data_IF_029837326160
#
_entry.id   IF_029837326160
#
_cell.length_a   1.000
_cell.length_b   1.000
_cell.length_c   1.000
_cell.angle_alpha   90.00
_cell.angle_beta   90.00
_cell.angle_gamma   90.00
#
_symmetry.space_group_name_H-M   'P 1'
#
loop_
_entity.id
_entity.type
_entity.pdbx_description
1 polymer ?
#
# COMPACT_ATOMS: atom_id res chain seq x y z
N UNK A 1 -2.11 -6.07 -14.81
CA UNK A 1 -1.92 -5.48 -16.59
C UNK A 1 -0.63 -4.08 -16.05
N UNK A 2 0.31 -3.85 -17.64
CA UNK A 2 0.79 -2.60 -17.56
C UNK A 2 0.07 -1.75 -18.81
N UNK A 3 -0.95 -1.13 -19.20
CA UNK A 3 -1.85 -0.78 -19.88
C UNK A 3 -2.62 -1.62 -20.83
N UNK A 4 -2.61 -2.50 -20.38
CA UNK A 4 -4.18 -2.65 -21.56
C UNK A 4 -5.59 -2.66 -20.04
N UNK A 5 -5.27 -1.78 -19.17
CA UNK A 5 -6.66 -1.11 -18.40
C UNK A 5 -7.96 -1.71 -18.35
N UNK A 6 -8.21 -2.99 -17.81
CA UNK A 6 -8.92 -3.90 -17.59
C UNK A 6 -10.07 -4.24 -18.29
N UNK A 7 -10.55 -5.84 -17.87
CA UNK A 7 -10.38 -6.29 -16.89
C UNK A 7 -9.81 -7.88 -17.23
N UNK A 8 -8.91 -8.56 -16.42
CA UNK A 8 -8.56 -9.81 -16.00
C UNK A 8 -9.67 -10.31 -14.98
N UNK A 9 -9.90 -9.71 -14.06
CA UNK A 9 -10.78 -9.76 -12.55
C UNK A 9 -12.25 -9.41 -12.32
N UNK A 10 -13.24 -10.39 -11.95
CA UNK A 10 -14.92 -10.19 -12.00
C UNK A 10 -14.72 -9.50 -10.97
N UNK A 11 -16.10 -9.13 -10.21
CA UNK A 11 -16.49 -8.40 -9.54
C UNK A 11 -17.50 -9.39 -8.39
N UNK A 12 -16.30 -8.96 -6.77
CA UNK A 12 -16.43 -9.75 -6.01
C UNK A 12 -17.83 -9.46 -4.97
N UNK A 13 -18.29 -10.45 -4.13
CA UNK A 13 -19.34 -10.13 -3.53
C UNK A 13 -19.32 -9.04 -2.41
N UNK A 14 -17.98 -8.30 -2.17
CA UNK A 14 -18.10 -7.08 -1.46
C UNK A 14 -18.54 -6.04 -2.40
N UNK A 15 -17.99 -6.30 -3.62
CA UNK A 15 -18.72 -4.95 -4.78
C UNK A 15 -20.02 -5.10 -5.08
N UNK A 16 -20.95 -6.24 -5.04
CA UNK A 16 -21.94 -6.40 -4.47
C UNK A 16 -22.87 -5.75 -3.91
N UNK A 17 -22.10 -6.02 -2.67
CA UNK A 17 -22.80 -5.53 -1.90
C UNK A 17 -22.87 -4.03 -1.28
N UNK A 18 -21.58 -3.09 -1.51
CA UNK A 18 -21.14 -1.63 -1.75
C UNK A 18 -21.15 -1.37 -3.34
N UNK A 19 -22.21 -1.50 -4.16
CA UNK A 19 -22.46 -1.41 -5.56
C UNK A 19 -22.10 0.11 -6.09
N UNK A 20 -22.11 1.52 -5.12
CA UNK A 20 -22.66 2.86 -5.44
C UNK A 20 -21.86 3.78 -4.27
N UNK A 21 -21.62 4.67 -4.75
CA UNK A 21 -21.29 5.83 -3.71
C UNK A 21 -22.36 5.87 -2.54
N UNK A 22 -23.65 5.79 -2.55
CA UNK A 22 -24.95 5.89 -1.79
C UNK A 22 -24.68 4.71 -0.62
N UNK A 23 -24.33 3.56 -0.98
CA UNK A 23 -23.68 2.64 -0.34
C UNK A 23 -22.68 2.43 0.48
N UNK A 24 -21.85 3.09 -0.01
CA UNK A 24 -20.61 3.38 0.51
C UNK A 24 -21.09 4.47 2.03
N UNK A 25 -21.42 5.14 1.27
CA UNK A 25 -21.43 6.72 2.72
C UNK A 25 -22.47 5.72 3.77
N UNK A 26 -23.24 4.83 3.37
CA UNK A 26 -23.94 4.16 4.08
C UNK A 26 -23.28 3.79 5.19
N UNK A 27 -22.44 2.72 4.39
CA UNK A 27 -21.44 2.33 5.27
C UNK A 27 -20.56 2.73 6.39
N UNK A 28 -19.74 4.05 5.34
CA UNK A 28 -18.66 4.77 6.47
C UNK A 28 -19.58 5.55 7.70
N UNK A 29 -20.87 6.03 7.70
CA UNK A 29 -21.71 6.60 8.15
C UNK A 29 -21.62 5.71 9.64
N UNK A 30 -21.63 4.33 9.43
CA UNK A 30 -21.84 3.05 10.89
C UNK A 30 -20.69 2.77 11.35
N UNK A 31 -19.21 3.18 10.29
CA UNK A 31 -18.26 2.94 10.94
C UNK A 31 -16.75 4.08 10.98
N UNK A 32 -17.01 5.06 10.39
CA UNK A 32 -15.92 6.06 9.63
C UNK A 32 -16.08 7.56 10.04
N UNK A 33 -16.23 7.70 11.22
CA UNK A 33 -16.88 9.28 12.30
C UNK A 33 -16.03 9.67 11.78
N UNK A 34 -15.07 9.58 11.77
CA UNK A 34 -13.39 10.46 12.20
C UNK A 34 -12.72 10.66 10.34
N UNK A 35 -13.29 10.03 9.40
CA UNK A 35 -12.82 9.76 8.10
C UNK A 35 -13.56 10.75 7.50
N UNK A 36 -15.12 10.83 7.38
CA UNK A 36 -15.83 12.22 6.63
C UNK A 36 -14.80 13.61 7.18
N UNK A 37 -14.88 13.87 8.28
CA UNK A 37 -14.22 14.77 8.85
C UNK A 37 -13.19 14.88 7.89
N UNK A 38 -12.00 14.51 8.49
CA UNK A 38 -10.85 14.31 7.65
C UNK A 38 -10.91 14.65 6.44
N UNK A 39 -11.85 14.12 5.77
CA UNK A 39 -12.21 14.09 3.89
C UNK A 39 -12.76 15.84 3.87
N UNK A 40 -13.85 15.91 4.33
CA UNK A 40 -14.03 17.28 4.32
C UNK A 40 -13.15 18.33 4.90
N UNK A 41 -12.23 18.52 5.60
CA UNK A 41 -11.09 19.23 6.05
C UNK A 41 -10.08 19.33 4.55
N UNK A 42 -9.86 17.98 4.27
CA UNK A 42 -9.11 17.89 2.70
C UNK A 42 -9.73 19.40 1.68
N UNK A 43 -10.98 18.35 1.71
CA UNK A 43 -11.87 18.99 0.52
C UNK A 43 -11.71 20.59 0.69
N UNK A 44 -11.67 21.26 1.87
CA UNK A 44 -11.52 22.68 2.02
C UNK A 44 -10.00 23.30 1.23
N UNK A 45 -9.07 22.70 2.06
CA UNK A 45 -7.69 22.58 1.56
C UNK A 45 -7.29 22.99 0.42
N UNK A 46 -7.69 21.96 -0.63
CA UNK A 46 -7.56 22.13 -2.02
C UNK A 46 -8.87 22.99 -2.68
N UNK A 47 -9.87 23.60 -2.61
CA UNK A 47 -10.62 24.96 -3.01
C UNK A 47 -9.70 25.59 -2.46
N UNK A 48 -9.59 25.84 -1.22
CA UNK A 48 -8.76 27.13 -1.03
C UNK A 48 -7.52 27.29 -1.99
N UNK A 49 -6.58 26.48 -1.96
CA UNK A 49 -5.37 26.53 -2.49
C UNK A 49 -5.93 26.65 -4.23
N UNK A 50 -6.61 25.54 -5.15
CA UNK A 50 -6.96 25.53 -6.60
C UNK A 50 -8.32 26.15 -6.71
N UNK A 51 -9.17 26.85 -5.88
CA UNK A 51 -10.33 27.73 -6.38
C UNK A 51 -11.36 26.60 -6.42
N UNK A 52 -12.60 27.31 -6.21
CA UNK A 52 -13.57 26.55 -6.15
C UNK A 52 -14.35 26.04 -7.51
N UNK A 53 -13.83 26.22 -8.81
CA UNK A 53 -14.34 25.75 -10.10
C UNK A 53 -13.84 24.37 -10.66
N UNK A 54 -13.08 23.47 -9.31
CA UNK A 54 -12.74 22.44 -9.16
C UNK A 54 -13.62 21.36 -8.54
N UNK A 55 -14.40 22.02 -7.76
CA UNK A 55 -15.47 21.88 -6.91
C UNK A 55 -15.98 20.32 -7.40
N UNK A 56 -16.61 20.11 -8.65
CA UNK A 56 -17.01 19.03 -9.02
C UNK A 56 -16.03 17.88 -9.47
N UNK A 57 -14.83 18.00 -9.82
CA UNK A 57 -14.02 17.21 -9.58
C UNK A 57 -13.46 16.53 -8.12
N UNK A 58 -12.98 17.41 -7.62
CA UNK A 58 -13.04 17.03 -6.02
C UNK A 58 -13.86 16.58 -5.65
N UNK A 59 -14.95 16.72 -5.54
CA UNK A 59 -15.83 16.00 -5.37
C UNK A 59 -16.15 14.48 -5.90
N UNK A 60 -15.60 14.21 -7.08
CA UNK A 60 -15.89 13.10 -7.93
C UNK A 60 -14.93 11.92 -7.07
N UNK A 61 -14.06 12.78 -7.40
CA UNK A 61 -12.56 11.59 -6.59
C UNK A 61 -13.22 11.32 -5.00
N UNK A 62 -13.57 12.44 -4.21
CA UNK A 62 -13.84 12.14 -3.16
C UNK A 62 -15.00 11.01 -2.92
N UNK A 63 -16.25 10.59 -3.54
CA UNK A 63 -16.88 10.01 -4.00
C UNK A 63 -16.10 8.36 -3.96
N UNK A 64 -15.45 8.39 -5.33
CA UNK A 64 -14.35 7.36 -5.25
C UNK A 64 -13.41 7.03 -4.18
N UNK A 65 -12.64 8.12 -3.55
CA UNK A 65 -11.83 7.69 -2.05
C UNK A 65 -13.24 7.41 -1.14
N UNK A 66 -14.31 7.46 -0.97
CA UNK A 66 -15.40 6.83 -0.01
C UNK A 66 -15.19 5.17 -0.51
N UNK A 67 -16.17 5.54 -1.73
CA UNK A 67 -16.54 3.83 -2.31
C UNK A 67 -14.92 2.42 -2.20
N UNK A 68 -13.88 3.50 -1.99
CA UNK A 68 -12.76 2.86 -2.57
C UNK A 68 -12.45 1.59 -1.14
N UNK A 69 -12.46 3.02 0.15
CA UNK A 69 -12.46 2.60 1.61
C UNK A 69 -13.33 1.92 2.03
N UNK A 70 -14.44 2.17 1.61
CA UNK A 70 -15.78 1.19 2.22
C UNK A 70 -15.86 0.05 1.24
N UNK A 71 -15.64 -0.21 0.27
CA UNK A 71 -14.65 -1.51 -0.18
C UNK A 71 -13.73 -2.43 0.21
N UNK A 72 -12.75 -2.03 0.76
CA UNK A 72 -11.47 -2.18 1.20
C UNK A 72 -11.81 -2.65 2.79
N UNK A 73 -12.26 -1.55 3.74
CA UNK A 73 -12.49 -1.98 5.24
C UNK A 73 -14.05 -3.14 5.43
N UNK A 74 -15.04 -3.10 4.33
CA UNK A 74 -15.62 -4.36 4.25
C UNK A 74 -14.84 -5.66 3.52
N UNK A 75 -13.91 -5.80 2.98
CA UNK A 75 -13.19 -6.78 2.44
C UNK A 75 -12.28 -7.49 3.37
N UNK A 76 -11.77 -6.67 3.99
CA UNK A 76 -10.04 -7.11 5.05
C UNK A 76 -10.05 -6.49 6.32
N UNK A 77 -10.92 -5.21 5.94
CA UNK A 77 -10.92 -4.15 7.64
C UNK A 77 -11.72 -4.75 8.60
N UNK A 78 -11.94 -4.21 9.85
CA UNK A 78 -12.57 -4.42 11.06
C UNK A 78 -14.80 -4.80 10.23
N UNK A 79 -14.69 -4.10 9.33
CA UNK A 79 -15.99 -3.96 9.27
C UNK A 79 -16.75 -5.22 8.44
N UNK A 80 -15.88 -6.08 7.81
CA UNK A 80 -16.27 -7.48 7.50
C UNK A 80 -15.90 -8.60 8.00
N UNK A 81 -15.92 -9.87 7.92
CA UNK A 81 -15.46 -11.25 8.13
C UNK A 81 -13.67 -11.58 7.96
N UNK A 82 -13.35 -11.19 6.75
CA UNK A 82 -11.73 -11.21 6.63
C UNK A 82 -10.80 -10.35 6.80
N UNK A 83 -11.02 -10.30 8.06
CA UNK A 83 -9.97 -8.99 8.79
C UNK A 83 -8.44 -9.55 8.32
N UNK A 84 -7.53 -8.41 7.96
CA UNK A 84 -6.24 -9.20 7.78
C UNK A 84 -5.46 -7.82 8.46
N UNK A 85 -4.51 -8.23 9.05
CA UNK A 85 -3.76 -7.47 9.85
C UNK A 85 -3.19 -6.21 9.74
N UNK A 86 -2.77 -6.38 8.63
CA UNK A 86 -1.90 -4.90 8.09
C UNK A 86 -2.97 -4.60 6.80
N UNK A 87 -2.76 -5.17 6.12
CA UNK A 87 -4.01 -4.60 4.88
C UNK A 87 -5.12 -4.39 4.80
N UNK A 88 -5.46 -3.39 5.61
CA UNK A 88 -6.53 -3.29 5.79
C UNK A 88 -7.33 -1.73 5.50
N UNK A 89 -8.55 -0.91 6.46
CA UNK A 89 -8.63 0.47 6.00
C UNK A 89 -7.83 0.88 7.63
N UNK A 90 -7.21 0.94 7.79
CA UNK A 90 -6.30 2.05 8.72
C UNK A 90 -4.89 1.98 7.93
N UNK A 91 -4.46 0.99 7.07
CA UNK A 91 -3.56 1.07 6.00
C UNK A 91 -3.67 2.24 5.07
N UNK A 92 -4.85 1.90 4.48
CA UNK A 92 -5.75 2.96 3.68
C UNK A 92 -5.19 4.49 3.63
N UNK A 93 -6.00 4.39 5.14
CA UNK A 93 -5.83 6.09 6.11
C UNK A 93 -4.55 6.00 6.60
N UNK A 94 -3.53 5.40 6.73
CA UNK A 94 -2.45 6.03 7.00
C UNK A 94 -1.67 6.38 5.92
N UNK A 95 -1.69 5.66 4.82
CA UNK A 95 -1.07 6.56 3.44
C UNK A 95 -1.67 7.78 3.22
N UNK A 96 -3.32 7.89 3.33
CA UNK A 96 -4.09 9.00 2.85
C UNK A 96 -3.97 10.41 3.69
N UNK A 97 -3.82 10.20 5.14
CA UNK A 97 -4.25 11.27 6.09
C UNK A 97 -2.89 10.98 7.34
N UNK A 98 -1.73 10.66 6.80
CA UNK A 98 -0.52 10.37 8.07
C UNK A 98 0.56 10.66 6.58
N UNK A 99 0.82 10.09 5.62
CA UNK A 99 1.66 9.56 4.58
C UNK A 99 1.32 11.11 3.95
N UNK A 100 0.33 10.99 2.75
CA UNK A 100 0.19 12.22 2.06
C UNK A 100 -0.22 13.23 2.79
N UNK A 101 -0.46 13.57 4.36
CA UNK A 101 -0.76 14.94 5.13
C UNK A 101 1.38 15.10 4.98
N UNK A 102 1.63 14.03 5.44
CA UNK A 102 3.40 14.90 5.52
C UNK A 102 4.14 15.55 4.60
N UNK A 103 3.69 14.54 3.24
CA UNK A 103 4.11 15.16 2.02
C UNK A 103 3.83 16.81 1.86
N UNK A 104 2.31 17.00 2.33
CA UNK A 104 1.76 18.55 2.00
C UNK A 104 2.39 19.44 3.45
N UNK A 105 3.06 18.78 4.85
CA UNK A 105 3.26 19.50 5.28
C UNK A 105 4.97 19.70 5.37
N UNK A 106 5.46 18.85 4.54
CA UNK A 106 6.61 19.56 3.90
C UNK A 106 6.99 20.34 2.72
N UNK A 107 6.20 20.37 1.72
CA UNK A 107 6.30 20.34 0.60
C UNK A 107 5.18 21.46 -0.20
N UNK A 108 4.28 21.56 0.83
CA UNK A 108 3.07 22.65 0.23
C UNK A 108 2.08 21.93 -0.90
N UNK A 109 0.97 22.74 -0.64
CA UNK A 109 -0.08 21.96 -1.93
C UNK A 109 0.46 22.20 -3.21
N UNK A 110 1.17 23.06 -3.32
CA UNK A 110 1.88 23.88 -5.11
C UNK A 110 2.88 22.78 -5.38
N UNK A 111 3.20 22.00 -4.42
CA UNK A 111 4.20 20.76 -5.08
C UNK A 111 3.68 20.09 -6.12
N UNK A 112 2.87 20.18 -6.07
CA UNK A 112 2.07 18.82 -7.11
C UNK A 112 0.41 19.26 -7.81
N UNK A 113 -0.12 19.28 -8.98
CA UNK A 113 -0.87 19.91 -9.32
C UNK A 113 -1.98 19.52 -8.68
N UNK A 114 -3.19 19.60 -9.15
CA UNK A 114 -3.95 19.43 -8.31
C UNK A 114 -4.61 17.75 -8.55
N UNK A 115 -4.83 17.38 -9.73
CA UNK A 115 -5.16 15.79 -10.08
C UNK A 115 -3.88 14.77 -9.67
N UNK A 116 -2.56 15.34 -9.45
CA UNK A 116 -2.35 14.45 -8.72
C UNK A 116 -2.20 13.96 -8.01
N UNK A 117 -2.47 15.30 -6.95
CA UNK A 117 -2.99 14.70 -5.36
C UNK A 117 -4.19 14.19 -5.03
N UNK A 118 -5.30 14.36 -6.41
CA UNK A 118 -6.12 13.43 -6.67
C UNK A 118 -6.27 11.79 -6.68
N UNK A 119 -4.77 11.59 -7.29
CA UNK A 119 -4.54 11.02 -7.67
C UNK A 119 -3.99 9.55 -6.90
N UNK A 120 -2.68 10.47 -6.00
CA UNK A 120 -2.52 10.27 -4.67
C UNK A 120 -3.44 9.33 -3.63
N UNK A 121 -4.93 10.44 -3.70
CA UNK A 121 -5.81 10.00 -2.64
C UNK A 121 -6.30 8.46 -3.01
N UNK A 122 -6.51 8.72 -4.55
CA UNK A 122 -7.27 7.25 -4.61
C UNK A 122 -6.14 6.26 -4.60
N UNK A 123 -5.17 6.62 -5.00
CA UNK A 123 -4.02 5.50 -4.79
C UNK A 123 -3.76 4.62 -3.21
N UNK A 124 -4.29 5.52 -2.17
CA UNK A 124 -3.89 5.44 -1.05
C UNK A 124 -5.23 4.52 -0.67
N UNK A 125 -6.31 4.05 -1.51
CA UNK A 125 -7.66 3.55 -0.68
C UNK A 125 -7.32 2.57 -1.56
N UNK A 126 -6.95 2.44 -2.89
CA UNK A 126 -7.59 1.55 -4.18
C UNK A 126 -6.24 0.38 -4.69
N UNK A 127 -4.79 0.65 -4.33
CA UNK A 127 -4.13 -0.24 -4.41
C UNK A 127 -3.99 -1.21 -3.81
N UNK A 128 -4.76 -1.63 -2.92
CA UNK A 128 -4.33 -2.90 -1.97
C UNK A 128 -6.04 -3.49 -1.77
N UNK A 129 -6.71 -3.04 -2.49
CA UNK A 129 -8.25 -3.37 -2.50
C UNK A 129 -8.66 -4.76 -2.16
N UNK A 130 -7.81 -6.08 -3.27
CA UNK A 130 -7.53 -7.12 -3.28
C UNK A 130 -6.30 -7.86 -2.82
N UNK A 131 -6.61 -8.79 -1.25
CA UNK A 131 -5.52 -9.19 -0.89
C UNK A 131 -4.98 -10.77 -0.86
N UNK A 132 -6.47 -11.46 -1.24
CA UNK A 132 -6.53 -12.65 -1.32
C UNK A 132 -6.54 -13.36 -2.52
N UNK A 133 -6.08 -12.58 -3.77
CA UNK A 133 -5.69 -13.59 -5.01
C UNK A 133 -4.99 -14.64 -5.18
N UNK A 134 -4.82 -15.36 -6.10
CA UNK A 134 -3.71 -16.80 -6.09
C UNK A 134 -2.73 -16.24 -6.65
N UNK A 135 -1.83 -16.77 -6.04
CA UNK A 135 -0.08 -16.44 -6.34
C UNK A 135 -0.43 -17.01 -7.66
N UNK A 136 0.18 -15.86 -8.77
CA UNK A 136 0.66 -16.37 -9.91
C UNK A 136 2.38 -15.38 -9.88
N UNK A 137 3.38 -15.78 -10.38
CA UNK A 137 4.50 -15.30 -10.35
C UNK A 137 5.33 -15.74 -11.67
N UNK A 138 3.79 -15.50 -12.93
CA UNK A 138 4.40 -15.44 -14.71
C UNK A 138 4.52 -14.14 -15.15
N UNK A 139 4.04 -12.91 -14.10
CA UNK A 139 3.72 -11.85 -14.66
C UNK A 139 4.75 -11.15 -13.09
N UNK A 140 4.82 -9.54 -13.94
CA UNK A 140 5.60 -8.72 -12.80
C UNK A 140 4.55 -8.18 -11.76
N UNK A 141 3.56 -7.56 -12.67
CA UNK A 141 2.63 -7.26 -11.49
C UNK A 141 1.49 -8.57 -10.92
N UNK A 142 1.60 -8.49 -9.83
CA UNK A 142 1.08 -9.55 -9.27
C UNK A 142 -0.75 -9.57 -9.28
N UNK A 143 -1.32 -11.27 -8.54
CA UNK A 143 -2.65 -11.21 -9.00
C UNK A 143 -3.38 -9.82 -8.41
N UNK A 144 -2.95 -9.71 -6.50
CA UNK A 144 -3.66 -8.57 -5.91
C UNK A 144 -3.83 -7.37 -6.81
N UNK A 145 -2.98 -7.12 -7.13
CA UNK A 145 -2.70 -5.80 -7.75
C UNK A 145 -3.54 -5.80 -8.76
N UNK A 146 -3.44 -6.65 -10.02
CA UNK A 146 -4.07 -6.82 -11.25
C UNK A 146 -5.33 -6.56 -10.73
N UNK A 147 -5.72 -7.30 -9.76
CA UNK A 147 -6.94 -7.45 -9.31
C UNK A 147 -7.55 -6.06 -8.58
N UNK A 148 -6.76 -5.44 -7.75
CA UNK A 148 -6.96 -3.81 -7.40
C UNK A 148 -7.06 -3.04 -8.41
N UNK A 149 -6.38 -3.11 -9.74
CA UNK A 149 -6.42 -2.43 -10.31
C UNK A 149 -8.01 -2.29 -11.51
N UNK A 150 -7.99 -3.36 -11.01
CA UNK A 150 -9.42 -3.80 -11.99
C UNK A 150 -10.47 -2.97 -11.50
N UNK A 151 -10.47 -3.33 -10.43
CA UNK A 151 -11.42 -2.71 -9.09
C UNK A 151 -11.23 -1.60 -8.95
N UNK A 152 -10.73 -0.74 -9.42
CA UNK A 152 -10.00 0.94 -9.21
C UNK A 152 -10.76 1.78 -10.74
N UNK A 153 -10.55 0.57 -11.66
CA UNK A 153 -10.97 0.84 -12.93
C UNK A 153 -12.65 1.35 -13.30
N UNK A 154 -13.56 0.08 -12.61
CA UNK A 154 -14.93 0.02 -12.08
C UNK A 154 -15.45 1.34 -11.31
N UNK A 155 -14.24 1.26 -10.07
CA UNK A 155 -14.45 2.24 -9.06
C UNK A 155 -14.88 3.42 -9.67
N UNK A 156 -14.08 3.77 -10.22
CA UNK A 156 -13.92 5.36 -11.28
C UNK A 156 -15.18 5.48 -12.15
N UNK A 157 -15.51 4.40 -12.67
CA UNK A 157 -17.23 4.13 -13.87
C UNK A 157 -18.35 4.10 -13.48
N UNK A 158 -18.16 4.04 -11.82
CA UNK A 158 -19.31 4.28 -10.80
C UNK A 158 -19.26 5.50 -10.41
N UNK A 159 -18.32 6.37 -10.36
CA UNK A 159 -18.05 7.55 -9.87
C UNK A 159 -17.90 8.28 -10.93
N UNK A 160 -18.66 8.05 -12.17
CA UNK A 160 -18.91 8.66 -13.30
C UNK A 160 -17.76 9.79 -13.84
N UNK A 161 -16.37 8.80 -13.43
CA UNK A 161 -15.32 8.95 -14.91
C UNK A 161 -15.44 8.66 -16.01
N UNK A 162 -15.35 9.27 -17.19
CA UNK A 162 -15.38 8.79 -18.63
C UNK A 162 -13.89 8.49 -18.56
N UNK A 163 -13.78 7.17 -18.93
CA UNK A 163 -12.57 6.38 -19.68
C UNK A 163 -11.71 7.19 -21.20
N UNK A 164 -12.14 8.11 -21.99
CA UNK A 164 -11.44 9.00 -22.74
C UNK A 164 -10.94 10.21 -22.01
N UNK A 165 -12.08 11.06 -21.19
CA UNK A 165 -12.29 12.44 -21.07
C UNK A 165 -10.78 12.15 -19.79
N UNK A 166 -11.30 11.36 -19.13
CA UNK A 166 -10.35 11.19 -17.56
C UNK A 166 -9.26 9.97 -18.04
N UNK A 167 -8.85 9.49 -19.49
CA UNK A 167 -7.83 8.41 -19.26
C UNK A 167 -6.53 8.36 -18.87
N UNK A 168 -6.05 10.54 -18.19
CA UNK A 168 -4.96 10.04 -17.88
C UNK A 168 -4.79 9.50 -16.32
N UNK A 169 -6.43 9.16 -15.50
CA UNK A 169 -6.55 9.05 -14.15
C UNK A 169 -6.44 7.46 -14.31
N UNK A 170 -7.22 6.99 -15.41
CA UNK A 170 -6.83 5.81 -15.30
C UNK A 170 -5.31 5.22 -15.57
N UNK A 171 -4.94 5.83 -16.65
CA UNK A 171 -3.34 5.49 -16.71
C UNK A 171 -2.50 5.76 -15.59
N UNK A 172 -2.81 6.55 -14.88
CA UNK A 172 -1.94 6.85 -13.39
C UNK A 172 -2.36 6.13 -12.81
N UNK A 173 -3.13 5.86 -12.10
CA UNK A 173 -3.98 4.64 -11.17
C UNK A 173 -3.26 2.95 -11.66
N UNK A 174 -2.97 2.45 -12.61
CA UNK A 174 -2.92 1.60 -13.21
C UNK A 174 -1.04 1.60 -13.02
N UNK A 175 -0.36 2.24 -13.22
CA UNK A 175 1.07 2.08 -13.20
C UNK A 175 1.82 2.70 -11.30
N UNK A 176 0.75 3.85 -10.91
CA UNK A 176 1.03 3.43 -9.67
C UNK A 176 0.46 2.30 -8.59
N UNK A 177 -0.33 1.16 -8.71
CA UNK A 177 -0.71 0.26 -8.10
C UNK A 177 0.61 -0.54 -8.83
N UNK A 178 0.30 -0.66 -9.87
CA UNK A 178 1.55 -1.60 -10.57
C UNK A 178 3.30 -1.42 -10.03
N UNK A 179 3.46 0.37 -9.67
CA UNK A 179 4.62 0.27 -9.40
C UNK A 179 4.87 0.16 -7.73
N UNK A 180 4.09 0.19 -7.12
CA UNK A 180 3.72 -0.41 -5.52
C UNK A 180 4.36 -1.69 -5.46
N UNK A 181 4.02 -2.63 -6.26
CA UNK A 181 4.12 -4.30 -5.97
C UNK A 181 5.74 -4.09 -6.18
N UNK A 182 6.06 -5.41 -5.21
CA UNK A 182 7.55 -5.89 -4.44
C UNK A 182 7.14 -7.26 -6.04
N UNK A 183 8.76 -7.17 -6.92
CA UNK A 183 8.86 -7.98 -7.31
C UNK A 183 8.49 -9.34 -6.90
N UNK A 184 7.52 -9.89 -6.75
CA UNK A 184 7.09 -11.60 -6.15
C UNK A 184 7.74 -13.02 -7.14
N UNK A 185 9.04 -12.39 -7.83
CA UNK A 185 9.82 -13.64 -8.41
C UNK A 185 10.59 -14.37 -7.19
N UNK A 186 10.78 -15.52 -7.20
CA UNK A 186 11.54 -15.80 -6.03
C UNK A 186 13.45 -15.74 -6.82
N UNK A 187 14.15 -15.65 -6.03
CA UNK A 187 15.61 -15.57 -6.56
C UNK A 187 15.72 -16.98 -7.08
N UNK A 188 16.98 -17.33 -7.70
CA UNK A 188 17.43 -18.37 -8.21
C UNK A 188 17.41 -19.46 -7.71
N UNK A 189 17.42 -19.76 -5.89
CA UNK A 189 17.65 -20.98 -5.27
C UNK A 189 15.96 -21.31 -4.49
N UNK A 190 15.31 -22.58 -5.28
CA UNK A 190 14.10 -22.57 -4.92
C UNK A 190 14.01 -23.23 -3.04
N UNK A 191 13.50 -22.24 -2.20
CA UNK A 191 12.92 -22.96 -0.83
C UNK A 191 11.66 -23.06 -1.25
N UNK A 192 10.94 -23.74 -0.52
CA UNK A 192 9.13 -23.88 -0.14
C UNK A 192 8.70 -22.40 0.61
N UNK A 193 8.44 -21.45 -0.48
CA UNK A 193 7.86 -20.10 -0.02
C UNK A 193 6.65 -20.08 -0.27
N UNK A 194 5.64 -19.59 1.01
CA UNK A 194 4.13 -19.42 0.11
C UNK A 194 4.52 -18.02 -0.63
N UNK A 195 3.56 -16.94 -1.31
CA UNK A 195 3.49 -15.90 -1.48
C UNK A 195 3.67 -14.81 -0.92
N UNK A 196 3.13 -15.58 0.74
CA UNK A 196 3.45 -14.30 1.77
C UNK A 196 4.54 -14.60 2.05
N UNK A 197 5.65 -15.32 1.91
CA UNK A 197 7.35 -15.48 2.01
C UNK A 197 7.74 -14.94 0.49
N UNK A 198 7.38 -14.75 -0.45
CA UNK A 198 8.58 -14.71 -1.40
C UNK A 198 8.57 -12.58 -1.53
N UNK A 199 9.41 -11.72 -0.93
CA UNK A 199 9.86 -10.85 -1.09
C UNK A 199 11.40 -10.78 -1.17
N UNK A 200 12.07 -11.60 -2.37
CA UNK A 200 13.39 -12.13 -2.50
C UNK A 200 13.95 -11.35 -3.15
N UNK A 201 13.75 -10.46 -4.47
CA UNK A 201 14.50 -9.42 -5.11
C UNK A 201 13.87 -7.73 -5.36
N UNK A 202 14.66 -7.23 -6.14
CA UNK A 202 14.31 -6.14 -6.77
C UNK A 202 14.03 -4.54 -5.67
N UNK A 203 12.98 -5.25 -4.75
CA UNK A 203 12.73 -3.80 -3.98
C UNK A 203 11.10 -3.53 -4.91
N UNK A 204 10.65 -2.12 -4.20
CA UNK A 204 9.48 -1.67 -5.23
C UNK A 204 9.85 -1.58 -6.89
N UNK A 205 8.56 -1.87 -7.94
CA UNK A 205 8.61 -1.92 -9.17
C UNK A 205 8.39 -0.53 -9.70
N UNK A 206 8.20 0.19 -9.39
CA UNK A 206 8.63 1.98 -9.81
C UNK A 206 9.16 2.38 -10.59
N UNK A 207 10.79 1.96 -10.08
CA UNK A 207 11.86 2.67 -10.87
C UNK A 207 11.69 1.81 -12.30
N UNK A 208 11.53 0.75 -11.86
CA UNK A 208 11.68 -0.74 -13.37
C UNK A 208 10.24 -0.62 -15.09
N UNK A 209 9.30 0.13 -14.23
CA UNK A 209 7.96 0.46 -14.74
C UNK A 209 8.46 0.88 -16.20
N UNK A 210 9.11 2.26 -16.45
CA UNK A 210 9.79 2.77 -18.01
C UNK A 210 10.04 1.77 -18.55
N UNK A 211 11.12 0.84 -17.93
CA UNK A 211 11.69 -0.38 -18.76
C UNK A 211 10.79 -1.32 -19.60
N UNK A 212 9.10 -1.58 -18.72
CA UNK A 212 8.01 -2.61 -18.69
C UNK A 212 7.10 -1.55 -19.93
N UNK A 213 7.45 -0.33 -19.92
CA UNK A 213 6.49 -0.08 -20.48
C UNK A 213 6.66 0.31 -22.35
N UNK A 214 8.23 0.22 -22.09
CA UNK A 214 9.09 0.24 -23.25
C UNK A 214 8.70 -1.01 -23.87
N UNK A 215 8.93 -1.89 -22.97
CA UNK A 215 9.07 -3.20 -23.65
C UNK A 215 7.63 -3.78 -24.19
N UNK A 216 6.34 -3.06 -23.73
CA UNK A 216 5.11 -3.47 -24.28
C UNK A 216 5.04 -2.45 -25.63
N UNK A 217 5.13 -1.08 -25.46
CA UNK A 217 5.16 -0.16 -26.28
C UNK A 217 6.11 0.67 -26.67
N UNK A 218 7.05 1.09 -27.42
CA UNK A 218 7.70 2.10 -26.98
C UNK A 218 7.46 3.13 -27.09
N UNK A 219 6.41 3.72 -28.21
CA UNK A 219 5.83 4.89 -28.47
C UNK A 219 4.94 5.20 -27.38
N UNK A 220 4.54 4.15 -26.64
CA UNK A 220 3.97 4.73 -24.69
C UNK A 220 4.70 5.67 -24.21
N UNK A 221 6.23 5.66 -24.32
CA UNK A 221 6.89 6.58 -23.31
C UNK A 221 6.91 7.89 -24.49
N UNK A 222 6.41 8.47 -25.07
CA UNK A 222 6.43 10.04 -25.86
C UNK A 222 4.99 9.96 -25.07
N UNK A 223 3.85 9.25 -25.11
CA UNK A 223 2.69 9.98 -23.90
C UNK A 223 2.46 10.15 -22.66
N UNK A 224 2.10 11.75 -22.63
CA UNK A 224 2.28 12.29 -21.76
C UNK A 224 1.31 11.95 -20.63
N UNK A 225 0.59 11.00 -20.33
CA UNK A 225 -0.21 10.55 -19.65
C UNK A 225 0.40 9.35 -18.94
N UNK A 226 1.20 8.81 -19.69
CA UNK A 226 2.05 7.71 -19.38
C UNK A 226 3.88 8.48 -18.38
N UNK A 227 4.40 9.54 -18.78
CA UNK A 227 5.01 9.88 -18.01
C UNK A 227 4.93 10.72 -17.34
N UNK A 228 3.44 11.11 -17.19
CA UNK A 228 2.89 11.03 -15.76
C UNK A 228 2.61 10.40 -14.75
N UNK A 229 1.61 9.10 -15.08
CA UNK A 229 2.07 8.05 -14.31
C UNK A 229 3.15 7.27 -13.81
N UNK A 230 3.65 7.52 -14.83
CA UNK A 230 5.66 6.82 -14.21
C UNK A 230 6.01 7.76 -13.27
N UNK A 231 6.05 8.99 -12.76
CA UNK A 231 6.55 9.69 -12.25
C UNK A 231 5.52 9.90 -10.85
N UNK A 232 4.28 9.66 -10.69
CA UNK A 232 3.29 9.12 -9.56
C UNK A 232 3.76 7.64 -9.09
N UNK A 233 3.80 6.88 -9.82
CA UNK A 233 4.31 5.68 -9.37
C UNK A 233 5.65 5.18 -8.56
N UNK A 234 6.48 6.57 -8.59
CA UNK A 234 7.56 6.68 -8.17
C UNK A 234 6.96 7.04 -6.45
N UNK A 235 6.30 8.43 -6.27
CA UNK A 235 6.07 8.60 -5.43
C UNK A 235 4.88 7.92 -5.04
N UNK A 236 4.02 6.94 -4.93
CA UNK A 236 3.09 6.43 -4.86
C UNK A 236 3.63 4.87 -3.88
N UNK A 237 4.84 4.40 -4.86
CA UNK A 237 5.46 3.58 -4.00
C UNK A 237 6.42 3.80 -2.91
N UNK A 238 7.16 5.33 -2.75
CA UNK A 238 7.67 5.74 -1.57
C UNK A 238 6.65 5.76 -0.64
N UNK A 239 5.30 6.20 -0.59
CA UNK A 239 4.00 6.30 0.03
C UNK A 239 3.88 4.88 0.69
N UNK A 240 3.63 4.09 -0.36
CA UNK A 240 3.29 2.45 0.65
C UNK A 240 4.24 1.88 1.28
N UNK A 241 5.40 2.73 0.96
CA UNK A 241 6.85 1.60 1.59
C UNK A 241 7.28 2.73 2.98
N UNK A 242 6.27 3.82 3.20
CA UNK A 242 7.16 4.89 4.04
C UNK A 242 7.33 4.43 5.56
N UNK A 243 6.83 3.69 6.11
CA UNK A 243 6.62 2.94 7.36
C UNK A 243 8.29 2.71 8.34
N UNK A 244 9.38 2.60 7.19
CA UNK A 244 10.35 2.75 7.23
C UNK A 244 10.95 3.96 8.18
N UNK A 245 10.23 5.13 7.52
CA UNK A 245 10.77 6.75 8.26
C UNK A 245 9.86 7.03 8.77
N UNK A 246 8.81 6.60 9.15
CA UNK A 246 8.16 6.84 10.61
C UNK A 246 8.46 6.67 12.12
N UNK A 247 7.70 7.39 13.01
CA UNK A 247 8.42 7.13 14.41
C UNK A 247 8.77 5.65 14.77
N UNK A 248 10.22 5.37 15.31
CA UNK A 248 10.34 4.21 15.28
C UNK A 248 9.07 2.74 15.88
N UNK A 249 8.68 3.47 16.60
CA UNK A 249 6.99 2.33 17.40
C UNK A 249 6.01 2.01 16.19
N UNK A 250 5.83 3.01 15.50
CA UNK A 250 4.62 3.12 14.48
C UNK A 250 5.73 2.37 13.05
N UNK A 251 6.81 2.26 13.28
CA UNK A 251 7.57 1.19 11.65
C UNK A 251 7.62 0.23 12.31
N UNK A 252 7.67 -0.44 13.60
CA UNK A 252 7.88 -1.37 14.27
C UNK A 252 6.59 -2.53 14.17
N UNK A 253 5.50 -1.86 14.73
CA UNK A 253 3.83 -1.82 14.54
C UNK A 253 3.58 -2.91 13.99
N UNK A 254 3.94 -1.42 12.62
CA UNK A 254 3.94 -2.09 11.29
C UNK A 254 4.01 -3.25 10.76
N UNK A 255 5.58 -3.67 10.89
CA UNK A 255 6.43 -4.77 10.93
C UNK A 255 5.70 -5.63 12.23
N UNK A 256 5.09 -5.45 12.90
CA UNK A 256 4.71 -6.95 13.52
C UNK A 256 2.90 -7.10 13.07
N UNK A 257 2.40 -6.37 12.22
CA UNK A 257 1.09 -6.44 11.91
C UNK A 257 1.40 -7.47 10.73
N UNK A 258 2.04 -7.01 9.80
CA UNK A 258 2.92 -7.30 8.78
C UNK A 258 2.98 -8.84 8.64
N UNK A 259 3.74 -9.40 9.97
CA UNK A 259 4.27 -10.55 10.23
C UNK A 259 2.85 -11.44 10.88
N UNK A 260 2.25 -11.25 11.63
CA UNK A 260 0.94 -11.50 11.50
C UNK A 260 -0.15 -12.15 10.74
N UNK A 261 0.05 -11.03 9.44
CA UNK A 261 -0.90 -11.12 7.96
C UNK A 261 -0.03 -12.17 7.46
N UNK A 262 1.13 -12.32 7.19
CA UNK A 262 1.81 -13.58 6.19
C UNK A 262 1.75 -14.62 7.00
N UNK A 263 1.30 -14.99 8.71
CA UNK A 263 0.92 -16.26 8.96
C UNK A 263 -0.12 -16.60 8.73
N UNK A 264 -1.42 -15.70 8.86
CA UNK A 264 -2.64 -16.14 8.62
C UNK A 264 -3.43 -16.32 7.05
N UNK A 265 -2.51 -15.94 6.08
CA UNK A 265 -2.04 -15.98 4.65
C UNK A 265 -1.48 -17.54 4.66
N UNK A 266 -0.71 -17.77 5.53
CA UNK A 266 -0.07 -19.26 5.33
C UNK A 266 -0.81 -20.28 6.25
N UNK A 267 -2.02 -19.71 6.90
CA UNK A 267 -2.99 -20.50 7.29
C UNK A 267 -1.98 -20.93 9.02
N UNK A 268 -0.98 -20.30 9.44
CA UNK A 268 -0.35 -20.99 10.58
C UNK A 268 -0.91 -20.16 11.68
N UNK A 269 -1.40 -21.07 13.10
CA UNK A 269 -1.61 -20.07 13.66
C UNK A 269 -1.11 -19.79 14.91
N UNK A 270 -0.15 -18.40 15.04
CA UNK A 270 0.30 -17.81 15.95
C UNK A 270 0.99 -18.15 17.58
N UNK A 271 -0.03 -18.99 17.94
CA UNK A 271 0.14 -20.39 18.86
C UNK A 271 0.90 -21.30 18.81
N UNK A 272 0.94 -21.82 17.40
CA UNK A 272 1.40 -22.80 17.08
C UNK A 272 3.11 -22.74 17.32
N UNK A 273 3.69 -24.03 17.41
CA UNK A 273 5.84 -24.09 17.62
C UNK A 273 5.56 -23.63 16.33
N UNK A 274 5.13 -24.48 15.13
CA UNK A 274 5.67 -24.63 13.68
C UNK A 274 5.61 -22.72 13.16
N UNK A 275 5.08 -21.59 13.53
CA UNK A 275 4.67 -20.42 13.53
C UNK A 275 5.98 -19.44 14.04
N UNK A 276 7.42 -20.35 14.52
CA UNK A 276 8.50 -19.64 15.76
C UNK A 276 9.40 -18.63 14.67
N UNK A 277 9.57 -20.03 13.82
CA UNK A 277 10.94 -20.02 12.76
C UNK A 277 10.65 -18.45 11.77
N UNK A 278 9.33 -18.95 11.14
CA UNK A 278 8.60 -18.05 10.42
C UNK A 278 8.93 -16.31 10.84
N UNK A 279 8.10 -16.54 12.30
CA UNK A 279 8.02 -15.04 12.73
C UNK A 279 9.47 -14.20 12.73
N UNK A 280 10.23 -15.45 13.48
CA UNK A 280 11.78 -14.74 14.17
C UNK A 280 12.34 -14.25 12.80
N UNK A 281 12.37 -14.99 11.72
CA UNK A 281 12.91 -15.05 10.17
C UNK A 281 12.47 -13.50 9.32
N UNK A 282 11.30 -13.37 9.52
CA UNK A 282 10.56 -12.40 9.48
C UNK A 282 11.39 -10.89 9.72
N UNK A 283 11.03 -10.71 11.38
CA UNK A 283 11.46 -9.63 11.76
C UNK A 283 12.64 -9.57 12.37
N UNK A 284 13.62 -10.41 12.09
CA UNK A 284 14.96 -10.51 12.26
C UNK A 284 15.61 -9.96 11.34
N UNK A 285 15.76 -11.30 10.20
CA UNK A 285 16.77 -11.36 8.70
C UNK A 285 16.09 -10.21 8.21
N UNK A 286 14.94 -10.63 7.86
CA UNK A 286 13.99 -10.16 6.81
C UNK A 286 13.53 -9.09 6.66
N UNK A 287 13.61 -8.15 7.91
CA UNK A 287 13.41 -6.48 8.66
C UNK A 287 14.71 -5.74 8.08
N UNK A 288 15.88 -6.52 8.40
CA UNK A 288 17.26 -5.84 8.61
C UNK A 288 17.40 -5.95 6.84
N UNK A 289 16.88 -7.07 5.70
CA UNK A 289 16.95 -7.27 4.43
C UNK A 289 16.43 -6.31 3.79
N UNK A 290 15.05 -6.29 3.86
CA UNK A 290 13.93 -5.15 3.46
C UNK A 290 14.45 -3.43 3.77
N UNK A 291 15.09 -3.33 5.14
CA UNK A 291 14.76 -1.95 5.17
C UNK A 291 16.24 -1.55 4.76
N UNK A 292 17.66 -2.29 4.74
CA UNK A 292 19.42 -1.98 4.16
C UNK A 292 19.47 -2.60 3.24
N UNK A 293 18.76 -3.15 2.59
CA UNK A 293 19.22 -3.68 1.28
C UNK A 293 18.10 -3.38 -0.30
N UNK A 294 16.69 -3.46 0.47
CA UNK A 294 15.52 -3.57 -1.18
C UNK A 294 15.24 -1.94 -0.49
N UNK A 295 14.29 -1.62 0.37
CA UNK A 295 14.29 -0.28 0.64
C UNK A 295 14.78 0.87 0.27
N UNK A 296 14.72 1.75 -1.06
CA UNK A 296 14.93 3.18 -1.37
C UNK A 296 14.07 3.89 -1.75
N UNK A 297 13.69 5.29 -0.85
CA UNK A 297 12.82 6.17 -1.54
C UNK A 297 13.45 6.77 -3.54
N UNK A 298 12.24 6.66 -4.28
CA UNK A 298 12.72 6.76 -5.50
C UNK A 298 12.50 8.01 -5.72
N UNK A 299 11.40 8.94 -5.72
CA UNK A 299 10.72 10.01 -5.77
C UNK A 299 11.81 10.95 -4.78
N UNK A 300 11.99 12.80 -5.44
CA UNK A 300 11.95 13.77 -4.72
C UNK A 300 11.61 14.08 -3.15
N UNK A 301 10.17 13.89 -3.73
CA UNK A 301 9.72 14.41 -2.80
C UNK A 301 9.28 13.10 -1.09
N UNK A 302 9.05 12.22 -1.86
CA UNK A 302 9.17 10.47 -0.39
C UNK A 302 10.40 10.72 0.01
N UNK A 303 11.76 11.87 -0.68
CA UNK A 303 13.35 11.28 0.06
C UNK A 303 13.38 12.43 0.85
N UNK A 304 12.82 13.72 0.41
CA UNK A 304 12.89 14.59 1.30
C UNK A 304 12.09 14.58 2.78
N UNK A 305 10.75 14.12 2.70
CA UNK A 305 10.02 13.70 4.18
C UNK A 305 10.11 12.91 4.34
N UNK A 306 10.77 11.50 4.39
CA UNK A 306 10.94 10.05 4.65
C UNK A 306 12.28 9.83 5.01
N UNK A 307 13.65 10.17 4.04
CA UNK A 307 14.75 9.86 4.86
C UNK A 307 15.74 10.10 5.78
N UNK A 308 15.37 11.21 6.10
CA UNK A 308 16.16 11.49 7.32
C UNK A 308 15.38 10.65 8.79
N UNK A 309 14.15 10.11 8.74
CA UNK A 309 13.11 9.50 9.48
C UNK A 309 13.91 8.23 9.59
N UNK A 310 13.99 7.36 8.77
CA UNK A 310 14.88 6.17 7.80
C UNK A 310 16.37 6.03 8.00
N UNK A 311 17.03 7.37 8.35
CA UNK A 311 18.02 7.21 8.75
C UNK A 311 18.10 6.99 10.86
N UNK A 312 17.51 7.86 10.69
CA UNK A 312 17.08 7.71 12.79
C UNK A 312 16.75 6.57 13.09
N UNK A 313 15.80 5.78 12.16
CA UNK A 313 15.31 4.48 12.73
C UNK A 313 16.39 3.31 12.56
N UNK A 314 17.77 3.51 11.89
CA UNK A 314 18.52 2.30 11.10
C UNK A 314 19.16 2.21 12.60
N UNK A 315 20.05 2.63 13.53
CA UNK A 315 20.74 1.69 14.69
C UNK A 315 19.59 1.58 15.69
N UNK A 316 18.18 1.59 15.55
CA UNK A 316 17.44 1.27 16.86
C UNK A 316 16.82 -0.19 16.01
N UNK A 317 16.64 0.00 14.74
CA UNK A 317 16.02 -1.57 14.32
C UNK A 317 17.44 -2.31 14.42
N UNK A 318 18.78 -2.31 14.20
CA UNK A 318 20.19 -3.11 14.89
C UNK A 318 19.89 -3.32 15.99
N UNK A 319 20.02 -2.36 16.83
CA UNK A 319 19.62 -3.43 18.22
C UNK A 319 18.72 -4.08 18.64
N UNK A 320 17.30 -3.69 17.89
CA UNK A 320 16.03 -4.35 18.34
C UNK A 320 16.10 -6.11 17.38
N UNK A 321 17.02 -5.88 16.37
CA UNK A 321 16.82 -7.50 15.38
C UNK A 321 18.32 -8.30 16.57
N UNK A 322 19.35 -7.40 17.06
CA UNK A 322 20.13 -7.82 17.69
C UNK A 322 19.79 -8.46 19.04
N UNK A 323 18.84 -8.12 19.68
CA UNK A 323 18.50 -8.46 21.14
C UNK A 323 17.16 -9.43 20.82
N UNK A 324 16.50 -9.73 19.66
CA UNK A 324 15.32 -10.29 19.59
C UNK A 324 15.87 -11.43 18.83
N UNK A 325 17.13 -11.48 18.44
CA UNK A 325 18.21 -12.88 18.34
C UNK A 325 18.43 -13.61 19.07
N UNK A 326 19.46 -12.51 20.01
CA UNK A 326 19.79 -12.98 21.70
C UNK A 326 18.96 -13.97 22.06
N UNK A 327 17.50 -13.04 22.46
CA UNK A 327 16.15 -13.67 23.21
C UNK A 327 16.17 -14.89 22.66
N UNK A 328 15.87 -15.49 21.29
CA UNK A 328 15.28 -16.77 20.86
C UNK A 328 16.69 -17.76 19.96
N UNK A 329 17.97 -17.54 20.74
CA UNK A 329 18.90 -18.76 20.92
C UNK A 329 18.57 -19.99 21.28
N UNK A 330 17.51 -20.23 22.61
CA UNK A 330 16.77 -21.26 23.05
C UNK A 330 15.14 -21.42 22.74
N UNK A 331 14.98 -21.89 21.45
CA UNK A 331 13.59 -21.79 21.02
C UNK A 331 12.51 -23.00 21.41
N UNK A 332 13.11 -23.58 22.48
CA UNK A 332 12.07 -24.61 22.92
C UNK A 332 10.81 -24.22 23.33
N UNK A 333 9.31 -24.72 22.90
CA UNK A 333 8.14 -24.51 23.42
C UNK A 333 7.81 -22.79 22.91
N UNK A 334 8.55 -22.67 22.44
CA UNK A 334 8.12 -21.19 22.18
C UNK A 334 7.59 -21.20 20.42
N UNK A 335 6.83 -19.82 20.58
CA UNK A 335 6.05 -19.40 19.29
C UNK A 335 5.63 -18.39 18.36
N UNK A 336 5.17 -18.17 17.57
CA UNK A 336 5.28 -17.01 16.70
C UNK A 336 4.85 -16.03 17.40
N UNK A 337 3.82 -15.72 18.41
CA UNK A 337 2.74 -15.02 19.66
C UNK A 337 4.16 -14.46 20.16
N UNK A 338 4.95 -15.65 20.58
CA UNK A 338 6.21 -14.99 22.02
C UNK A 338 7.33 -13.96 20.95
N UNK A 339 7.47 -14.53 19.57
CA UNK A 339 8.42 -13.46 18.89
C UNK A 339 8.00 -12.60 18.35
N UNK A 340 6.52 -12.09 18.41
CA UNK A 340 5.49 -10.80 18.26
C UNK A 340 5.70 -9.83 19.89
N UNK A 341 5.28 -10.68 20.68
CA UNK A 341 5.57 -10.26 21.78
C UNK A 341 6.50 -9.52 22.51
N UNK A 342 7.93 -10.12 22.19
CA UNK A 342 9.26 -9.71 22.15
C UNK A 342 9.47 -8.67 21.61
N UNK A 343 9.49 -9.08 20.12
CA UNK A 343 9.16 -7.47 19.28
C UNK A 343 9.02 -6.43 19.73
N UNK A 344 7.88 -6.19 19.84
CA UNK A 344 6.73 -5.11 20.05
C UNK A 344 7.84 -4.93 21.54
N UNK A 345 7.68 -5.25 22.61
CA UNK A 345 8.48 -5.23 23.77
C UNK A 345 9.50 -4.29 24.04
N UNK A 346 10.39 -5.05 22.98
CA UNK A 346 12.11 -4.90 22.87
C UNK A 346 12.12 -3.27 21.50
N UNK A 347 10.51 -3.11 20.91
CA UNK A 347 10.84 -2.06 20.53
C UNK A 347 10.59 -0.37 20.61
N UNK A 348 9.89 -0.50 21.74
CA UNK A 348 10.25 0.00 23.04
C UNK A 348 11.02 0.94 24.17
N UNK A 349 12.01 -0.18 23.83
CA UNK A 349 13.13 0.64 24.60
C UNK A 349 14.46 0.93 23.77
N UNK A 350 14.91 2.14 24.26
CA UNK A 350 15.49 3.37 23.63
C UNK A 350 17.00 3.05 23.05
#
# INVERSE_FOLDING_TARGET
MILGLAPDFTSDAVERRLPDVASAVECLSRHGDSFEAALAQRRQQLLGQFGHSCSDEVDRHHDAVRLGLARFGMRHGHWGDDFHPYHNEHHAQEILFRRIDRLLDVHGLDALPLQDWLALALFAVCHDLRQREAADFSRPVGNNEAASISETARILDICGFDASRHHNQYVALELMIAGSTFDPRPAPEPSHFNAAEVVTSGGALAPDLPQMVRAVDPALMDDPDVQRGLRLALIASDLDTANVGEAFPSFAESSARLCREREMLAGRGLDNEDSLRPCLGFLSNGQEHYFFRLHRFHSTLGRDAYANGKAANAERLRRLIAALREEFEQTDGRTGNDVLMSFSRLSLID
#
